data_IF_283765242084
#
_entry.id   IF_283765242084
#
_cell.length_a   1.000
_cell.length_b   1.000
_cell.length_c   1.000
_cell.angle_alpha   90.00
_cell.angle_beta   90.00
_cell.angle_gamma   90.00
#
_symmetry.space_group_name_H-M   'P 1'
#
loop_
_entity.id
_entity.type
_entity.pdbx_description
1 polymer ?
#
# COMPACT_ATOMS: atom_id res chain seq x y z
N UNK A 1 23.34 11.64 -4.26
CA UNK A 1 22.58 10.89 -5.39
C UNK A 1 21.40 10.73 -5.14
N UNK A 2 20.54 12.01 -5.66
CA UNK A 2 19.78 12.68 -5.51
C UNK A 2 18.39 12.22 -6.64
N UNK A 3 17.68 11.05 -6.21
CA UNK A 3 16.48 10.72 -6.72
C UNK A 3 15.40 10.08 -5.98
N UNK A 4 14.73 11.25 -5.55
CA UNK A 4 12.79 10.85 -4.93
C UNK A 4 12.09 11.04 -6.23
N UNK A 5 11.92 9.63 -6.25
CA UNK A 5 10.82 10.05 -7.91
C UNK A 5 9.69 10.05 -6.98
N UNK A 6 8.75 10.92 -7.08
CA UNK A 6 7.54 11.12 -7.03
C UNK A 6 6.97 10.67 -7.98
N UNK A 7 6.59 9.80 -8.41
CA UNK A 7 5.88 8.71 -9.72
C UNK A 7 5.54 7.04 -9.60
N UNK A 8 4.85 7.14 -8.82
CA UNK A 8 4.32 5.66 -8.48
C UNK A 8 5.55 4.85 -7.58
N UNK A 9 5.84 5.13 -6.18
CA UNK A 9 6.39 4.94 -5.18
C UNK A 9 6.45 3.58 -4.90
N UNK A 10 7.50 2.70 -5.98
CA UNK A 10 7.74 1.18 -5.53
C UNK A 10 7.51 0.72 -3.92
N UNK A 11 6.74 0.68 -3.54
CA UNK A 11 6.24 0.39 -2.01
C UNK A 11 5.80 -1.08 -2.14
N UNK A 12 6.57 -2.05 -2.27
CA UNK A 12 5.93 -3.49 -1.77
C UNK A 12 4.82 -3.50 -0.59
N UNK A 13 3.80 -4.12 -1.39
CA UNK A 13 2.64 -4.32 -0.78
C UNK A 13 2.99 -5.48 1.17
N UNK A 14 2.32 -4.14 1.47
CA UNK A 14 2.54 -4.24 3.30
C UNK A 14 2.14 -5.72 3.70
N UNK A 15 1.60 -6.06 3.51
CA UNK A 15 0.96 -7.95 3.67
C UNK A 15 2.19 -8.51 3.54
N UNK A 16 2.44 -9.01 4.75
CA UNK A 16 3.58 -9.83 4.72
C UNK A 16 3.43 -11.47 3.50
N UNK A 17 4.31 -11.80 3.04
CA UNK A 17 4.26 -12.41 1.66
C UNK A 17 3.38 -12.26 0.02
N UNK A 18 3.53 -10.61 0.45
CA UNK A 18 2.97 -10.51 -1.14
C UNK A 18 3.95 -9.43 -1.89
N UNK A 19 4.27 -9.34 -2.42
CA UNK A 19 5.47 -9.06 -3.15
C UNK A 19 4.96 -7.99 -4.57
N UNK A 20 4.11 -7.96 -4.57
CA UNK A 20 2.93 -6.93 -5.66
C UNK A 20 3.29 -5.54 -5.40
N UNK A 21 3.16 -4.69 -6.47
CA UNK A 21 3.43 -3.34 -6.06
C UNK A 21 1.40 -2.61 -5.36
N UNK A 22 2.43 -1.94 -4.20
CA UNK A 22 1.07 -1.36 -3.60
C UNK A 22 0.15 -0.46 -4.59
N UNK A 23 -0.59 -0.37 -4.40
CA UNK A 23 -1.73 0.55 -5.09
C UNK A 23 -2.75 1.33 -4.38
N UNK A 24 -2.93 1.12 -3.20
CA UNK A 24 -3.90 1.90 -1.92
C UNK A 24 -3.77 1.91 -0.96
N UNK A 25 -4.23 2.56 -0.07
CA UNK A 25 -3.77 2.19 1.50
C UNK A 25 -5.26 2.28 1.83
N UNK A 26 -5.32 1.71 2.96
CA UNK A 26 -6.74 1.27 3.53
C UNK A 26 -6.13 1.28 5.15
N UNK A 27 -7.59 1.70 5.91
CA UNK A 27 -7.27 2.02 7.21
C UNK A 27 -7.55 0.43 8.09
N UNK A 28 -6.64 -0.29 8.67
CA UNK A 28 -6.45 -1.74 9.11
C UNK A 28 -7.22 -1.43 10.46
N UNK A 29 -8.06 -1.71 10.94
CA UNK A 29 -8.94 -1.60 13.19
C UNK A 29 -7.71 -1.74 14.06
N UNK A 30 -6.79 -2.40 13.55
CA UNK A 30 -5.41 -3.03 14.61
C UNK A 30 -4.45 -2.37 14.55
N UNK A 31 -3.93 -1.70 13.43
CA UNK A 31 -2.96 -1.19 12.64
C UNK A 31 -2.46 0.11 12.12
N UNK A 32 -3.84 0.57 12.19
CA UNK A 32 -3.89 2.28 11.54
C UNK A 32 -3.72 1.92 10.43
N UNK A 33 -3.36 3.08 9.33
CA UNK A 33 -3.32 2.91 7.65
C UNK A 33 -2.51 2.02 7.44
N UNK A 34 -2.17 1.05 6.45
CA UNK A 34 -1.24 0.54 5.53
C UNK A 34 -1.78 0.80 4.27
N UNK A 35 -0.36 0.52 3.34
CA UNK A 35 -0.50 0.11 2.27
C UNK A 35 0.05 -0.85 1.50
N UNK A 36 -1.08 -1.15 1.25
CA UNK A 36 -1.16 -2.50 0.17
C UNK A 36 -1.61 -2.24 -1.01
N UNK A 37 -1.37 -3.70 -1.98
CA UNK A 37 -1.63 -3.55 -3.30
C UNK A 37 -3.23 -4.12 -3.28
N UNK A 38 -4.24 -3.82 -4.51
CA UNK A 38 -5.47 -3.63 -4.43
C UNK A 38 -6.19 -5.10 -4.08
N UNK A 39 -5.61 -6.42 -4.56
CA UNK A 39 -5.96 -7.80 -3.75
C UNK A 39 -5.55 -7.82 -2.35
N UNK A 40 -4.53 -7.36 -1.54
CA UNK A 40 -4.50 -7.17 -0.47
C UNK A 40 -5.25 -6.40 0.38
N UNK A 41 -5.97 -5.50 0.25
CA UNK A 41 -7.07 -4.55 0.66
C UNK A 41 -7.76 -5.37 1.81
N UNK A 42 -8.47 -6.69 1.70
CA UNK A 42 -8.86 -7.83 2.70
C UNK A 42 -10.26 -7.45 2.93
N UNK A 43 -10.79 -6.12 2.28
CA UNK A 43 -12.22 -5.82 2.60
C UNK A 43 -12.18 -4.80 3.29
N UNK A 44 -10.87 -4.14 4.15
CA UNK A 44 -10.92 -2.34 4.57
C UNK A 44 -11.03 -1.15 3.77
N UNK A 45 -11.76 -0.50 4.40
CA UNK A 45 -11.82 0.82 3.38
C UNK A 45 -10.54 0.93 2.98
N UNK A 46 -10.32 1.50 1.63
CA UNK A 46 -9.74 2.35 1.32
C UNK A 46 -9.68 3.38 1.03
N UNK A 47 -8.34 4.31 2.05
CA UNK A 47 -8.65 5.57 2.30
C UNK A 47 -8.15 6.87 1.37
N UNK A 48 -7.11 6.11 0.12
CA UNK A 48 -6.28 6.64 -0.60
C UNK A 48 -5.68 5.80 -1.81
N UNK A 49 -5.81 6.19 -3.28
CA UNK A 49 -4.77 5.40 -4.45
C UNK A 49 -3.13 5.89 -4.27
N UNK A 50 -2.38 5.10 -4.07
CA UNK A 50 -0.71 5.55 -4.27
C UNK A 50 -0.40 5.55 -5.81
#
# INVERSE_FOLDING_TARGET
MSAQTDDGDGTTCGALSCTNDADVIIDHPKYGKRIVCNGCTGGYPVIRHV
#
